data_IF_981781344771
#
_entry.id   IF_981781344771
#
_cell.length_a   1.000
_cell.length_b   1.000
_cell.length_c   1.000
_cell.angle_alpha   90.00
_cell.angle_beta   90.00
_cell.angle_gamma   90.00
#
_symmetry.space_group_name_H-M   'P 1'
#
loop_
_entity.id
_entity.type
_entity.pdbx_description
1 polymer ?
#
# COMPACT_ATOMS: atom_id res chain seq x y z
N UNK A 1 61.83 52.75 18.84
CA UNK A 1 61.68 54.25 19.44
C UNK A 1 61.48 54.55 17.90
N UNK A 2 60.34 55.34 17.45
CA UNK A 2 59.71 55.87 16.01
C UNK A 2 61.09 57.38 16.06
N UNK A 3 61.15 58.20 15.13
CA UNK A 3 60.13 58.65 14.29
C UNK A 3 60.66 58.51 12.34
N UNK A 4 59.34 58.42 11.66
CA UNK A 4 58.39 59.23 11.28
C UNK A 4 58.99 60.46 10.84
N UNK A 5 57.82 61.18 9.99
CA UNK A 5 57.47 62.25 8.95
C UNK A 5 58.06 62.21 7.61
N UNK A 6 57.62 62.81 6.38
CA UNK A 6 56.30 63.47 5.96
C UNK A 6 56.03 63.35 4.65
N UNK A 7 54.65 64.02 4.18
CA UNK A 7 54.62 64.14 2.72
C UNK A 7 55.10 65.34 2.54
N UNK A 8 54.92 65.24 0.86
CA UNK A 8 54.16 66.31 -0.08
C UNK A 8 54.30 66.50 -1.29
N UNK A 9 53.42 66.60 -2.09
CA UNK A 9 53.43 67.60 -3.38
C UNK A 9 54.03 66.69 -4.88
N UNK A 10 53.66 66.55 -5.64
CA UNK A 10 53.52 66.92 -7.07
C UNK A 10 54.43 68.10 -8.03
N UNK A 11 54.71 67.39 -9.55
CA UNK A 11 53.60 67.05 -10.48
C UNK A 11 54.88 66.43 -11.64
N UNK A 12 54.67 65.90 -12.35
CA UNK A 12 54.30 65.81 -13.27
C UNK A 12 54.30 65.23 -14.86
N UNK A 13 53.14 64.67 -15.55
CA UNK A 13 53.86 64.05 -17.11
C UNK A 13 54.11 62.62 -17.19
N UNK A 14 52.97 62.24 -17.80
CA UNK A 14 52.93 61.21 -19.07
C UNK A 14 53.50 59.92 -19.43
N UNK A 15 53.32 58.78 -18.85
CA UNK A 15 52.90 57.78 -20.30
C UNK A 15 52.44 56.63 -20.29
N UNK A 16 51.43 56.33 -20.99
CA UNK A 16 51.04 54.64 -21.58
C UNK A 16 50.74 53.92 -20.25
N UNK A 17 49.02 53.44 -20.25
CA UNK A 17 49.08 52.48 -19.62
C UNK A 17 47.44 51.47 -20.43
N UNK A 18 48.14 50.87 -21.80
CA UNK A 18 46.93 49.95 -21.98
C UNK A 18 45.71 49.78 -21.24
N UNK A 19 44.47 50.37 -21.87
CA UNK A 19 43.48 49.58 -21.42
C UNK A 19 43.05 48.08 -21.81
N UNK A 20 43.07 47.32 -21.54
CA UNK A 20 42.51 46.02 -21.58
C UNK A 20 41.15 46.33 -21.37
N UNK A 21 40.39 46.35 -22.58
CA UNK A 21 39.22 45.97 -22.41
C UNK A 21 38.76 44.41 -22.22
N UNK A 22 38.88 43.82 -20.97
CA UNK A 22 38.04 42.80 -20.78
C UNK A 22 36.89 42.64 -21.67
N UNK A 23 36.29 42.29 -22.20
CA UNK A 23 34.77 41.61 -22.56
C UNK A 23 34.40 40.88 -22.00
N UNK A 24 34.16 40.94 -20.62
CA UNK A 24 33.46 39.63 -20.18
C UNK A 24 32.65 39.13 -21.08
N UNK A 25 32.42 38.17 -21.85
CA UNK A 25 31.01 38.21 -22.68
C UNK A 25 30.64 36.76 -21.50
N UNK A 26 29.33 37.54 -21.34
CA UNK A 26 28.73 36.28 -20.53
C UNK A 26 27.62 35.76 -21.59
N UNK A 27 28.55 34.24 -21.49
CA UNK A 27 27.86 33.66 -22.39
C UNK A 27 26.47 33.48 -21.18
N UNK A 28 25.55 33.41 -21.59
CA UNK A 28 24.33 32.83 -20.89
C UNK A 28 23.94 31.35 -21.79
N UNK A 29 24.42 30.50 -21.36
CA UNK A 29 24.01 28.96 -21.20
C UNK A 29 22.76 28.88 -20.72
N UNK A 30 21.94 29.10 -21.55
CA UNK A 30 20.73 28.97 -21.54
C UNK A 30 20.73 26.89 -21.45
N UNK A 31 21.12 26.69 -20.17
CA UNK A 31 21.11 25.34 -19.98
C UNK A 31 19.72 24.70 -20.49
N UNK A 32 19.30 24.57 -21.01
CA UNK A 32 17.73 23.70 -21.88
C UNK A 32 17.60 22.85 -20.22
N UNK A 33 17.04 22.86 -19.02
CA UNK A 33 16.56 21.98 -18.10
C UNK A 33 15.57 21.08 -18.84
N UNK A 34 15.83 20.18 -19.56
CA UNK A 34 15.17 18.81 -19.69
C UNK A 34 14.42 18.73 -18.96
N UNK A 35 12.86 18.56 -18.52
CA UNK A 35 12.10 18.71 -17.71
C UNK A 35 12.42 16.82 -17.38
N UNK A 36 13.20 16.50 -16.27
CA UNK A 36 13.13 15.55 -15.53
C UNK A 36 11.89 14.51 -15.18
N UNK A 37 11.40 14.40 -16.28
CA UNK A 37 10.44 13.80 -15.76
C UNK A 37 10.45 12.69 -14.99
N UNK A 38 10.10 12.78 -13.91
CA UNK A 38 10.77 11.40 -12.57
C UNK A 38 10.17 10.04 -13.13
N UNK A 39 10.79 9.39 -13.69
CA UNK A 39 10.30 8.29 -14.24
C UNK A 39 9.05 7.25 -13.18
N UNK A 40 7.71 7.60 -13.82
CA UNK A 40 6.59 6.81 -13.06
C UNK A 40 6.94 5.81 -12.69
N UNK A 41 6.79 5.52 -11.12
CA UNK A 41 7.08 4.10 -10.74
C UNK A 41 5.68 3.02 -11.33
N UNK A 42 7.13 1.80 -11.43
CA UNK A 42 6.24 0.44 -12.47
C UNK A 42 4.57 0.56 -12.09
N UNK A 43 3.92 0.27 -11.26
CA UNK A 43 3.03 0.33 -10.91
C UNK A 43 1.75 1.35 -11.73
N UNK A 44 2.33 2.51 -11.24
CA UNK A 44 1.55 3.56 -12.47
C UNK A 44 1.43 3.48 -13.91
N UNK A 45 2.28 2.58 -14.81
CA UNK A 45 2.92 2.07 -15.84
C UNK A 45 2.11 0.79 -16.28
N UNK A 46 1.33 0.53 -15.49
CA UNK A 46 0.73 -0.86 -15.37
C UNK A 46 -1.06 -0.97 -16.49
N UNK A 47 -0.98 -1.69 -17.26
CA UNK A 47 -2.18 -1.48 -17.81
C UNK A 47 -3.49 -2.39 -16.49
N UNK A 48 -2.85 -3.36 -15.71
CA UNK A 48 -3.92 -4.08 -15.02
C UNK A 48 -3.02 -4.30 -13.46
N UNK A 49 -3.52 -3.64 -12.26
CA UNK A 49 -3.32 -4.14 -11.24
C UNK A 49 -4.25 -4.89 -10.49
N UNK A 50 -3.69 -5.97 -10.18
CA UNK A 50 -4.34 -6.88 -9.40
C UNK A 50 -3.97 -6.88 -7.64
N UNK A 51 -4.55 -6.42 -6.87
CA UNK A 51 -4.99 -6.57 -5.41
C UNK A 51 -5.55 -7.99 -4.61
N UNK A 52 -4.23 -8.72 -4.33
CA UNK A 52 -4.63 -9.97 -3.15
C UNK A 52 -4.32 -9.89 -1.84
N UNK A 53 -5.07 -10.23 -1.41
CA UNK A 53 -5.00 -10.65 -0.11
C UNK A 53 -6.32 -10.79 1.11
N UNK A 54 -6.40 -11.03 2.08
CA UNK A 54 -7.37 -11.19 3.68
C UNK A 54 -8.72 -10.94 3.67
N UNK A 55 -9.42 -10.38 4.45
CA UNK A 55 -10.73 -9.97 4.99
C UNK A 55 -10.28 -8.40 5.00
N UNK A 56 -9.08 -7.68 5.23
CA UNK A 56 -8.63 -6.20 5.10
C UNK A 56 -8.63 -5.91 3.61
N UNK A 57 -8.66 -6.92 2.60
CA UNK A 57 -8.11 -6.48 1.22
C UNK A 57 -9.96 -6.61 0.87
N UNK A 58 -10.25 -7.79 1.45
CA UNK A 58 -11.83 -7.97 0.78
C UNK A 58 -12.74 -7.01 1.38
N UNK A 59 -12.62 -5.84 2.14
CA UNK A 59 -13.22 -4.76 2.43
C UNK A 59 -12.85 -3.44 1.48
N UNK A 60 -12.00 -3.68 0.53
CA UNK A 60 -11.50 -2.71 0.00
C UNK A 60 -11.30 -0.94 0.02
N UNK A 61 -11.29 -1.00 1.22
CA UNK A 61 -11.33 1.05 1.48
C UNK A 61 -9.97 1.71 0.93
N UNK A 62 -9.27 0.36 1.65
CA UNK A 62 -7.88 0.92 1.41
C UNK A 62 -7.51 1.15 -0.31
N UNK A 63 -7.61 0.10 -1.02
CA UNK A 63 -8.25 0.01 -2.30
C UNK A 63 -8.72 0.91 -3.51
N UNK A 64 -9.84 1.51 -3.06
CA UNK A 64 -10.73 2.54 -2.90
C UNK A 64 -10.15 3.81 -3.21
N UNK A 65 -9.45 4.04 -1.84
CA UNK A 65 -8.78 5.32 -1.43
C UNK A 65 -7.05 5.52 -2.72
N UNK A 66 -6.80 4.12 -3.04
CA UNK A 66 -5.56 4.37 -3.66
C UNK A 66 -5.72 4.65 -5.15
N UNK A 67 -7.04 4.09 -6.12
CA UNK A 67 -7.72 4.39 -6.90
C UNK A 67 -8.26 5.79 -7.48
N UNK A 68 -8.42 6.25 -5.90
CA UNK A 68 -9.30 7.71 -6.23
C UNK A 68 -8.00 8.39 -5.88
N UNK A 69 -6.34 8.17 -5.35
CA UNK A 69 -5.26 9.23 -5.53
C UNK A 69 -4.88 9.18 -6.89
N UNK A 70 -4.60 8.09 -7.58
CA UNK A 70 -4.33 7.80 -9.05
C UNK A 70 -4.91 8.80 -10.28
N UNK A 71 -6.82 8.79 -9.50
CA UNK A 71 -7.21 9.47 -10.43
C UNK A 71 -7.26 10.98 -10.10
N UNK A 72 -6.94 11.19 -9.05
CA UNK A 72 -6.67 12.90 -8.69
C UNK A 72 -5.51 13.11 -9.01
N UNK A 73 -4.48 12.37 -9.72
CA UNK A 73 -3.52 12.75 -9.86
C UNK A 73 -3.43 12.50 -12.05
N UNK A 74 -4.46 12.60 -12.36
CA UNK A 74 -4.34 12.52 -13.75
C UNK A 74 -3.68 11.30 -14.36
N UNK A 75 -3.48 10.34 -13.81
CA UNK A 75 -2.69 9.13 -14.39
C UNK A 75 -2.96 8.87 -15.92
N UNK A 76 -2.49 8.92 -16.80
CA UNK A 76 -2.55 8.21 -18.26
C UNK A 76 -1.94 7.63 -19.00
N UNK A 77 -2.61 6.28 -19.82
CA UNK A 77 -3.86 5.64 -19.28
C UNK A 77 -3.58 5.27 -17.74
N UNK A 78 -5.05 5.71 -17.44
CA UNK A 78 -5.84 5.07 -15.94
C UNK A 78 -5.50 3.46 -15.83
N UNK A 79 -4.28 3.07 -14.67
CA UNK A 79 -4.89 1.65 -14.47
C UNK A 79 -6.03 1.39 -14.40
N UNK A 80 -6.24 -0.20 -14.62
CA UNK A 80 -7.57 -0.87 -14.09
C UNK A 80 -6.49 -1.36 -13.06
N UNK A 81 -7.77 -1.08 -11.72
CA UNK A 81 -7.29 -1.48 -10.82
C UNK A 81 -8.37 -3.11 -10.12
N UNK A 82 -7.94 -4.03 -9.75
CA UNK A 82 -8.95 -5.18 -9.81
C UNK A 82 -8.45 -5.51 -8.28
N UNK A 83 -9.50 -5.83 -7.54
CA UNK A 83 -9.51 -6.20 -6.20
C UNK A 83 -9.78 -7.23 -5.97
N UNK A 84 -9.52 -8.27 -5.47
CA UNK A 84 -10.11 -10.03 -5.19
C UNK A 84 -9.37 -10.15 -4.17
N UNK A 85 -9.88 -9.29 -2.91
CA UNK A 85 -9.24 -10.33 -1.84
C UNK A 85 -10.58 -11.32 -1.40
N UNK A 86 -9.95 -11.93 -0.11
CA UNK A 86 -10.91 -12.68 0.35
C UNK A 86 -10.89 -13.30 1.46
N UNK A 87 -12.17 -13.08 2.48
CA UNK A 87 -12.04 -13.05 4.18
C UNK A 87 -11.54 -14.27 4.43
N UNK A 88 -10.97 -14.11 5.64
CA UNK A 88 -10.37 -15.08 6.48
C UNK A 88 -9.01 -16.00 5.15
N UNK A 89 -8.56 -15.63 4.35
CA UNK A 89 -7.35 -16.07 3.51
C UNK A 89 -6.33 -16.16 4.33
N UNK A 90 -5.58 -17.22 3.93
CA UNK A 90 -4.12 -16.97 3.93
C UNK A 90 -3.19 -17.33 3.08
N UNK A 91 -1.87 -17.19 3.20
CA UNK A 91 -1.07 -17.47 1.99
C UNK A 91 -0.38 -18.89 2.54
N UNK A 92 -0.51 -19.20 3.48
CA UNK A 92 0.31 -20.31 4.44
C UNK A 92 -0.91 -22.09 3.89
N UNK A 93 -1.73 -21.79 3.88
CA UNK A 93 -3.22 -23.10 3.98
C UNK A 93 -3.26 -23.76 5.22
N UNK A 94 -3.08 -22.96 6.31
CA UNK A 94 -2.83 -23.12 7.77
C UNK A 94 -4.33 -22.48 8.27
N UNK A 95 -4.95 -23.44 9.33
CA UNK A 95 -6.30 -23.26 9.94
C UNK A 95 -5.80 -23.44 11.46
N UNK A 96 -6.51 -22.43 12.50
CA UNK A 96 -7.15 -22.79 13.73
C UNK A 96 -7.77 -24.03 13.20
N UNK A 97 -7.90 -25.24 14.45
CA UNK A 97 -8.76 -26.51 14.94
C UNK A 97 -10.19 -25.90 14.93
N UNK A 98 -10.42 -24.77 15.77
CA UNK A 98 -11.59 -24.33 15.98
C UNK A 98 -12.47 -23.58 14.76
N UNK A 99 -11.47 -22.93 13.88
CA UNK A 99 -12.21 -21.93 12.69
C UNK A 99 -13.14 -22.99 12.25
N UNK A 100 -14.17 -21.96 11.76
CA UNK A 100 -15.39 -22.93 10.96
C UNK A 100 -15.87 -23.91 10.28
N UNK A 101 -14.55 -23.64 9.19
CA UNK A 101 -14.11 -24.36 7.81
C UNK A 101 -12.86 -24.24 7.68
N UNK A 102 -12.42 -24.56 7.12
CA UNK A 102 -10.16 -24.33 6.64
C UNK A 102 -10.44 -23.13 6.19
N UNK A 103 -9.23 -22.44 6.69
CA UNK A 103 -9.22 -21.22 6.12
C UNK A 103 -9.01 -21.01 4.56
N UNK A 104 -9.26 -19.83 3.78
CA UNK A 104 -9.37 -20.48 2.66
C UNK A 104 -8.01 -19.90 2.30
N UNK A 105 -6.83 -20.52 1.39
CA UNK A 105 -5.73 -20.50 0.74
C UNK A 105 -5.58 -19.68 -0.69
N UNK A 106 -4.44 -18.63 -0.59
CA UNK A 106 -5.00 -17.88 -1.86
C UNK A 106 -4.51 -18.83 -2.96
N UNK A 107 -3.46 -19.82 -2.72
CA UNK A 107 -2.82 -20.41 -3.77
C UNK A 107 -4.00 -21.84 -4.29
N UNK A 108 -4.75 -21.82 -3.67
CA UNK A 108 -5.70 -22.39 -4.26
C UNK A 108 -6.43 -22.00 -5.43
N UNK A 109 -6.21 -20.47 -5.36
CA UNK A 109 -7.17 -20.08 -6.89
C UNK A 109 -6.27 -18.99 -7.69
N UNK A 110 -5.31 -18.57 -7.05
CA UNK A 110 -4.12 -18.06 -7.67
C UNK A 110 -4.04 -17.78 -8.86
N UNK A 111 -3.70 -19.20 -9.58
CA UNK A 111 -3.67 -19.40 -10.83
C UNK A 111 -4.56 -19.10 -11.94
N UNK A 112 -5.77 -19.53 -11.20
CA UNK A 112 -7.25 -19.08 -11.68
C UNK A 112 -7.18 -17.67 -12.53
N UNK A 113 -6.89 -16.75 -11.13
CA UNK A 113 -6.89 -14.77 -10.63
C UNK A 113 -5.88 -14.81 -11.72
N UNK A 114 -4.66 -14.86 -12.05
CA UNK A 114 -3.89 -14.79 -13.04
C UNK A 114 -3.91 -15.15 -14.53
N UNK A 115 -4.67 -16.42 -14.51
CA UNK A 115 -5.07 -16.48 -15.83
C UNK A 115 -6.19 -15.54 -16.82
N UNK A 116 -7.13 -15.48 -15.74
CA UNK A 116 -8.06 -14.73 -16.07
C UNK A 116 -7.76 -12.80 -15.98
N UNK A 117 -7.35 -12.60 -14.89
CA UNK A 117 -7.21 -11.26 -14.64
C UNK A 117 -5.67 -10.58 -15.84
N UNK A 118 -5.15 -11.57 -15.86
CA UNK A 118 -3.79 -11.36 -16.70
C UNK A 118 -3.35 -10.01 -16.37
N UNK A 119 -2.90 -9.53 -14.77
CA UNK A 119 -2.22 -8.35 -14.56
C UNK A 119 -0.94 -7.91 -15.03
N UNK A 120 -0.56 -6.96 -15.03
CA UNK A 120 1.31 -6.05 -15.21
C UNK A 120 1.72 -6.13 -14.10
N UNK A 121 0.95 -6.11 -12.82
CA UNK A 121 1.41 -5.73 -11.59
C UNK A 121 0.43 -6.43 -10.44
N UNK A 122 0.40 -7.45 -9.67
CA UNK A 122 0.50 -8.11 -8.20
C UNK A 122 0.75 -7.36 -7.46
N UNK A 123 -0.39 -6.77 -6.43
CA UNK A 123 -0.33 -6.16 -4.74
C UNK A 123 -1.15 -7.35 -4.11
N UNK A 124 0.09 -7.50 -3.34
CA UNK A 124 -0.39 -8.79 -2.23
C UNK A 124 -0.15 -8.49 -0.59
N UNK A 125 -1.56 -8.15 0.10
CA UNK A 125 -0.91 -8.16 1.85
C UNK A 125 -1.71 -9.77 2.46
N UNK A 126 -0.62 -9.97 3.04
CA UNK A 126 -1.19 -11.23 3.73
C UNK A 126 0.10 -11.01 5.53
N UNK A 127 -0.93 -11.85 6.50
CA UNK A 127 0.21 -12.31 7.18
C UNK A 127 -0.95 -11.88 8.34
N UNK A 128 -1.81 -11.62 8.76
CA UNK A 128 -2.89 -11.33 9.90
C UNK A 128 -3.54 -13.02 10.36
N UNK A 129 -3.98 -13.19 9.60
CA UNK A 129 -4.34 -14.89 9.35
C UNK A 129 -3.37 -15.90 9.49
N UNK A 130 -2.11 -15.73 8.73
CA UNK A 130 -1.08 -17.20 8.69
C UNK A 130 -0.05 -17.31 10.07
N UNK A 131 0.29 -16.59 11.34
CA UNK A 131 0.09 -16.97 12.28
C UNK A 131 -1.03 -17.70 13.40
N UNK A 132 -1.91 -17.01 12.73
CA UNK A 132 -3.38 -18.03 13.38
C UNK A 132 -3.28 -17.71 14.77
N UNK A 133 -3.39 -16.55 14.91
CA UNK A 133 -3.57 -15.61 16.25
C UNK A 133 -2.37 -16.27 17.22
N UNK A 134 -1.75 -17.21 17.09
CA UNK A 134 -0.94 -18.12 18.18
C UNK A 134 0.50 -17.55 18.38
N UNK A 135 1.35 -17.42 19.70
CA UNK A 135 3.23 -16.82 19.82
C UNK A 135 3.20 -17.47 18.65
N UNK A 136 4.48 -16.42 18.58
CA UNK A 136 5.07 -16.66 17.36
C UNK A 136 5.96 -18.53 17.12
N UNK A 137 5.74 -18.86 16.36
CA UNK A 137 6.06 -20.41 15.95
C UNK A 137 6.98 -20.15 14.84
N UNK A 138 8.08 -21.06 14.62
CA UNK A 138 8.82 -21.52 13.32
C UNK A 138 8.56 -22.26 12.34
N UNK A 139 7.47 -22.77 12.61
CA UNK A 139 6.72 -23.55 11.32
C UNK A 139 6.11 -22.64 11.07
N UNK A 140 5.26 -22.03 11.91
CA UNK A 140 4.15 -20.59 10.82
C UNK A 140 4.88 -20.07 10.12
N UNK A 141 5.82 -19.61 10.74
CA UNK A 141 6.55 -18.54 9.86
C UNK A 141 7.20 -18.85 8.41
N UNK A 142 7.48 -20.34 8.98
CA UNK A 142 8.40 -20.82 7.60
C UNK A 142 7.70 -21.31 6.94
N UNK A 143 5.91 -21.48 7.16
CA UNK A 143 5.13 -21.80 6.30
C UNK A 143 4.60 -20.30 5.69
N UNK A 144 4.66 -19.28 6.17
CA UNK A 144 4.39 -18.45 6.01
C UNK A 144 5.22 -17.48 5.07
N UNK A 145 6.50 -17.85 5.25
CA UNK A 145 7.88 -17.60 4.30
C UNK A 145 7.31 -18.33 2.87
N UNK A 146 7.05 -19.81 2.71
CA UNK A 146 7.24 -20.29 1.92
C UNK A 146 5.74 -19.86 0.84
N UNK A 147 4.72 -19.20 1.04
CA UNK A 147 3.17 -19.15 0.92
C UNK A 147 3.97 -17.25 0.22
N UNK A 148 4.55 -16.78 0.83
CA UNK A 148 4.78 -15.81 0.06
C UNK A 148 5.80 -15.74 -1.37
N UNK A 149 7.26 -16.63 -0.86
CA UNK A 149 7.61 -16.85 -2.32
C UNK A 149 7.10 -17.80 -3.17
N UNK A 150 6.30 -18.53 -3.08
CA UNK A 150 5.10 -18.98 -4.11
C UNK A 150 4.26 -18.32 -4.79
N UNK A 151 3.80 -17.12 -4.02
CA UNK A 151 3.16 -16.22 -4.69
C UNK A 151 3.97 -15.33 -5.46
N UNK A 152 4.76 -14.81 -5.05
CA UNK A 152 5.67 -14.19 -5.87
C UNK A 152 6.57 -14.74 -7.03
N UNK A 153 6.80 -16.25 -6.78
CA UNK A 153 7.23 -16.89 -8.10
C UNK A 153 5.90 -17.33 -9.16
N UNK A 154 4.58 -17.47 -8.85
CA UNK A 154 3.68 -17.72 -9.54
C UNK A 154 3.35 -16.31 -10.83
N UNK A 155 3.16 -15.53 -9.62
CA UNK A 155 3.28 -13.68 -10.45
C UNK A 155 3.66 -13.88 -11.52
N UNK A 156 5.12 -14.02 -11.22
CA UNK A 156 6.59 -13.40 -11.98
C UNK A 156 6.04 -14.35 -13.40
N UNK A 157 6.17 -15.10 -12.71
CA UNK A 157 5.87 -16.48 -14.43
C UNK A 157 4.24 -16.22 -14.73
N UNK A 158 3.38 -16.04 -14.41
CA UNK A 158 2.18 -15.03 -15.28
C UNK A 158 2.79 -14.03 -16.11
N UNK A 159 4.22 -13.23 -15.54
CA UNK A 159 4.55 -12.21 -16.15
C UNK A 159 4.04 -10.52 -15.24
N UNK A 160 3.59 -10.71 -14.52
CA UNK A 160 3.51 -9.97 -13.33
C UNK A 160 4.67 -9.45 -12.60
N UNK A 161 4.70 -8.07 -12.28
CA UNK A 161 5.30 -7.37 -11.03
C UNK A 161 4.80 -7.79 -9.84
N UNK A 162 5.54 -7.57 -8.56
CA UNK A 162 4.95 -8.03 -7.10
C UNK A 162 5.59 -6.68 -6.65
N UNK A 163 4.44 -6.36 -6.16
CA UNK A 163 4.56 -5.55 -4.54
C UNK A 163 3.95 -6.20 -3.46
N UNK A 164 4.99 -6.34 -2.14
CA UNK A 164 4.64 -6.74 -0.95
C UNK A 164 4.16 -5.81 -0.33
N UNK A 165 2.94 -6.03 0.52
CA UNK A 165 2.55 -5.07 1.73
C UNK A 165 2.88 -5.85 2.83
N UNK A 166 3.37 -5.04 4.03
CA UNK A 166 3.69 -5.47 5.16
C UNK A 166 2.10 -6.20 5.71
N UNK A 167 2.22 -6.86 6.91
CA UNK A 167 0.94 -6.95 7.46
C UNK A 167 0.32 -6.15 8.42
N UNK A 168 -0.81 -5.63 7.94
CA UNK A 168 -1.19 -4.31 9.26
C UNK A 168 -1.31 -4.82 10.53
N UNK A 169 -1.02 -3.91 11.47
CA UNK A 169 -0.37 -4.81 13.09
C UNK A 169 -2.01 -4.76 13.19
N UNK A 170 -1.77 -6.06 14.70
CA UNK A 170 -3.01 -6.01 15.64
C UNK A 170 -2.86 -4.98 16.76
N UNK A 171 -3.95 -5.10 17.18
CA UNK A 171 -4.53 -4.03 18.14
C UNK A 171 -4.80 -4.46 19.04
N UNK A 172 -3.86 -4.74 20.32
CA UNK A 172 -4.54 -5.25 21.46
C UNK A 172 -5.69 -4.84 22.32
N UNK A 173 -5.58 -3.37 22.68
CA UNK A 173 -6.31 -3.14 23.40
C UNK A 173 -7.89 -2.73 23.38
N UNK A 174 -8.58 -3.26 22.05
CA UNK A 174 -10.22 -3.35 22.21
C UNK A 174 -10.53 -4.95 22.75
N UNK A 175 -9.87 -5.88 22.63
CA UNK A 175 -10.19 -7.09 22.99
C UNK A 175 -9.78 -7.27 24.12
N UNK A 176 -8.29 -6.55 24.87
CA UNK A 176 -7.72 -6.78 26.07
C UNK A 176 -8.92 -6.08 27.53
N UNK A 177 -9.54 -5.17 27.04
CA UNK A 177 -10.60 -4.62 27.67
C UNK A 177 -11.82 -5.66 27.83
N UNK A 178 -12.14 -6.04 26.84
CA UNK A 178 -13.05 -7.58 26.87
C UNK A 178 -12.77 -8.52 27.82
N UNK A 179 -11.08 -8.97 27.74
CA UNK A 179 -10.96 -10.08 28.55
C UNK A 179 -10.75 -10.80 27.32
N UNK A 180 -10.54 -10.62 26.26
CA UNK A 180 -10.59 -11.61 25.25
C UNK A 180 -9.34 -11.90 24.24
N UNK A 181 -8.27 -11.39 25.32
CA UNK A 181 -6.96 -12.12 24.72
C UNK A 181 -6.52 -13.44 25.34
N UNK A 182 -6.01 -13.97 25.17
CA UNK A 182 -4.89 -14.90 25.44
C UNK A 182 -3.42 -14.89 25.93
N UNK A 183 -3.00 -15.17 26.84
CA UNK A 183 -1.82 -14.93 27.24
C UNK A 183 -0.89 -15.61 26.82
N UNK A 184 0.76 -15.59 26.87
CA UNK A 184 0.99 -16.80 26.35
C UNK A 184 1.26 -18.24 26.91
N UNK A 185 1.56 -18.95 26.47
CA UNK A 185 1.32 -20.33 26.79
C UNK A 185 -0.15 -20.76 26.87
N UNK A 186 -1.24 -20.34 26.35
CA UNK A 186 -2.48 -20.59 26.75
C UNK A 186 -2.64 -21.92 25.75
N UNK A 187 -3.38 -23.06 25.83
CA UNK A 187 -3.27 -23.98 25.08
C UNK A 187 -3.91 -23.92 23.63
N UNK A 188 -4.89 -22.94 23.69
CA UNK A 188 -5.24 -22.63 22.29
C UNK A 188 -5.74 -21.10 22.20
N UNK A 189 -5.22 -21.19 20.92
CA UNK A 189 -5.87 -19.66 20.33
C UNK A 189 -6.39 -19.80 18.60
N UNK A 190 -7.54 -18.70 18.91
CA UNK A 190 -7.96 -18.67 17.23
C UNK A 190 -8.47 -16.90 16.73
N UNK A 191 -8.65 -16.88 16.04
CA UNK A 191 -9.33 -15.53 15.64
C UNK A 191 -10.47 -14.82 16.69
N UNK A 192 -11.05 -15.63 17.47
CA UNK A 192 -11.90 -15.16 18.66
C UNK A 192 -11.38 -15.09 19.98
N UNK A 193 -9.89 -15.43 20.31
CA UNK A 193 -8.93 -16.07 21.30
C UNK A 193 -7.52 -15.35 20.78
N UNK A 194 -7.36 -14.78 20.86
CA UNK A 194 -5.52 -14.19 19.82
C UNK A 194 -4.63 -14.05 21.13
N UNK A 195 -3.71 -13.97 20.89
CA UNK A 195 -2.32 -14.20 21.65
C UNK A 195 -2.32 -12.48 21.99
N UNK A 196 -2.10 -12.17 23.36
CA UNK A 196 -2.18 -10.96 23.74
C UNK A 196 -1.15 -9.85 22.96
N UNK A 197 -0.04 -10.62 22.40
CA UNK A 197 1.35 -9.61 21.71
C UNK A 197 1.48 -10.53 20.55
N UNK A 198 0.23 -10.65 19.77
CA UNK A 198 0.01 -10.83 18.46
C UNK A 198 0.79 -9.93 17.01
N UNK A 199 0.47 -8.51 17.80
CA UNK A 199 1.21 -7.61 16.94
C UNK A 199 2.81 -8.22 16.33
N UNK A 200 3.48 -8.66 17.41
CA UNK A 200 4.74 -9.09 17.54
C UNK A 200 5.06 -9.93 16.51
N UNK A 201 3.98 -10.81 16.35
CA UNK A 201 4.07 -11.88 15.05
C UNK A 201 4.29 -11.62 14.09
N UNK A 202 2.84 -10.11 13.70
CA UNK A 202 2.86 -9.67 12.68
C UNK A 202 4.16 -8.70 12.00
N UNK A 203 4.70 -8.05 13.09
CA UNK A 203 5.92 -7.63 12.89
C UNK A 203 7.38 -8.05 12.88
N UNK A 204 7.05 -9.26 13.39
CA UNK A 204 8.41 -9.86 12.72
C UNK A 204 8.02 -10.59 11.05
N UNK A 205 6.91 -10.83 10.65
CA UNK A 205 6.89 -11.39 9.56
C UNK A 205 7.03 -10.38 8.38
N UNK A 206 6.62 -9.05 8.86
CA UNK A 206 6.41 -7.76 8.29
C UNK A 206 8.09 -7.42 8.00
N UNK A 207 9.13 -7.44 8.84
CA UNK A 207 10.85 -6.97 9.29
C UNK A 207 11.04 -8.06 8.29
N UNK A 208 10.80 -9.76 8.28
CA UNK A 208 11.27 -10.51 7.11
C UNK A 208 11.01 -9.97 5.96
N UNK A 209 9.79 -10.06 4.96
CA UNK A 209 9.48 -8.93 3.92
C UNK A 209 10.26 -7.85 3.39
N UNK A 210 10.79 -6.86 4.19
CA UNK A 210 11.21 -5.75 4.52
C UNK A 210 13.00 -5.48 4.25
N UNK A 211 13.16 -6.82 4.52
CA UNK A 211 14.89 -7.16 4.92
C UNK A 211 15.25 -7.70 3.10
N UNK A 212 14.11 -7.79 2.04
CA UNK A 212 14.60 -8.13 0.97
C UNK A 212 14.84 -9.95 1.00
N UNK A 213 13.84 -10.92 1.79
CA UNK A 213 14.29 -12.35 1.54
C UNK A 213 13.25 -12.60 0.94
N UNK A 214 12.35 -11.81 -0.15
CA UNK A 214 11.93 -12.03 -1.40
C UNK A 214 11.99 -11.84 -2.71
N UNK A 215 12.02 -12.42 -3.53
CA UNK A 215 11.99 -11.58 -4.89
C UNK A 215 11.14 -10.98 -5.94
N UNK A 216 10.30 -9.90 -4.49
CA UNK A 216 9.20 -8.77 -4.73
C UNK A 216 10.23 -7.69 -5.66
N UNK A 217 9.29 -6.58 -6.68
CA UNK A 217 9.70 -5.70 -7.49
C UNK A 217 9.77 -4.61 -6.87
N UNK A 218 8.95 -4.82 -5.91
CA UNK A 218 8.70 -3.73 -4.51
C UNK A 218 7.94 -4.08 -2.98
N UNK A 219 8.02 -3.66 -1.94
CA UNK A 219 8.18 -3.48 -0.71
C UNK A 219 7.49 -2.47 -0.18
N UNK A 220 5.98 -2.68 0.33
CA UNK A 220 5.45 -1.45 1.15
C UNK A 220 4.91 -1.44 2.54
N UNK A 221 6.14 -0.54 4.04
CA UNK A 221 5.34 -0.90 5.22
C UNK A 221 4.06 0.05 5.46
N UNK A 222 3.26 -0.95 5.42
CA UNK A 222 2.14 -0.41 5.98
C UNK A 222 1.29 -0.36 7.23
N UNK A 223 1.97 -1.36 8.07
CA UNK A 223 2.51 -1.87 9.81
C UNK A 223 2.33 -0.15 10.57
N UNK A 224 4.08 0.07 9.96
CA UNK A 224 4.66 1.49 10.71
C UNK A 224 3.52 2.60 10.95
N UNK A 225 3.28 2.82 9.54
CA UNK A 225 2.50 3.95 9.56
C UNK A 225 1.04 4.09 10.61
N UNK A 226 0.44 2.48 10.30
CA UNK A 226 -0.56 2.47 11.27
C UNK A 226 -0.59 2.08 12.40
N UNK A 227 0.38 1.70 12.73
CA UNK A 227 1.27 1.41 14.43
C UNK A 227 1.64 3.36 15.09
N UNK A 228 1.73 3.86 14.09
CA UNK A 228 2.65 4.82 14.89
C UNK A 228 1.06 6.06 14.90
N UNK A 229 0.24 6.20 14.22
CA UNK A 229 -1.31 6.87 13.98
C UNK A 229 -1.42 6.58 15.31
N UNK A 230 -1.97 5.15 15.98
CA UNK A 230 -2.54 4.58 17.08
C UNK A 230 -2.03 4.91 17.98
N UNK A 231 -0.36 4.77 18.22
CA UNK A 231 0.32 5.47 19.53
C UNK A 231 0.05 6.85 19.72
N UNK A 232 0.60 7.83 18.31
CA UNK A 232 0.12 9.24 18.39
C UNK A 232 -1.17 9.76 19.12
N UNK A 233 -2.36 8.86 18.94
CA UNK A 233 -3.69 9.34 19.06
C UNK A 233 -4.32 8.87 20.69
N UNK A 234 -3.26 7.73 21.10
CA UNK A 234 -3.46 7.23 22.32
C UNK A 234 -3.18 8.38 23.30
N UNK A 235 -1.77 9.03 23.03
CA UNK A 235 -1.33 10.20 23.74
C UNK A 235 -2.56 11.23 24.25
N UNK A 236 -3.43 11.36 23.48
CA UNK A 236 -4.81 12.17 23.93
C UNK A 236 -5.81 11.37 24.64
N UNK A 237 -6.53 10.45 23.82
CA UNK A 237 -7.17 9.14 24.28
C UNK A 237 -6.76 8.10 24.22
N UNK A 238 -6.40 7.49 25.31
CA UNK A 238 -5.83 6.36 25.96
C UNK A 238 -6.34 4.98 25.36
N UNK A 239 -7.76 5.38 25.46
CA UNK A 239 -9.02 3.85 24.68
C UNK A 239 -8.82 4.12 23.64
N UNK A 240 -8.43 5.21 22.26
CA UNK A 240 -8.80 5.26 20.82
C UNK A 240 -8.25 3.87 20.49
N UNK A 241 -8.55 3.52 19.36
CA UNK A 241 -8.25 2.47 18.45
C UNK A 241 -8.88 2.66 17.22
N UNK A 242 -8.52 1.74 16.04
CA UNK A 242 -8.84 2.33 14.69
C UNK A 242 -10.09 0.36 14.14
N UNK A 243 -9.64 -0.13 15.20
CA UNK A 243 -10.49 -1.22 15.09
C UNK A 243 -11.44 -1.52 16.14
N UNK A 244 -12.47 -2.34 16.12
CA UNK A 244 -13.35 -2.73 17.32
C UNK A 244 -12.86 -4.43 17.63
N UNK A 245 -12.12 -4.84 16.97
CA UNK A 245 -12.01 -6.20 17.08
C UNK A 245 -10.12 -6.24 17.25
N UNK A 246 -9.43 -5.60 16.97
CA UNK A 246 -8.26 -5.32 16.64
C UNK A 246 -7.86 -5.64 15.28
N UNK A 247 -8.33 -5.88 14.70
CA UNK A 247 -7.57 -6.68 13.23
C UNK A 247 -8.71 -5.66 11.96
N UNK A 248 -9.65 -5.37 12.00
CA UNK A 248 -10.43 -4.89 10.77
C UNK A 248 -10.51 -3.31 11.27
N UNK A 249 -9.44 -2.68 10.43
CA UNK A 249 -9.60 -1.32 10.54
C UNK A 249 -11.05 -0.24 10.18
N UNK A 250 -10.95 0.69 10.64
CA UNK A 250 -12.14 1.41 10.02
C UNK A 250 -11.62 2.63 8.99
N UNK A 251 -12.42 3.40 8.47
CA UNK A 251 -11.60 4.07 6.98
C UNK A 251 -10.70 4.71 7.77
N UNK A 252 -10.85 5.43 8.91
CA UNK A 252 -8.61 5.65 9.02
C UNK A 252 -7.82 5.10 9.24
N UNK A 253 -8.09 4.22 9.51
CA UNK A 253 -7.10 3.33 9.03
C UNK A 253 -6.48 2.50 7.38
N UNK A 254 -7.71 2.02 7.06
CA UNK A 254 -7.55 2.18 5.48
C UNK A 254 -7.47 3.05 4.93
N UNK A 255 -7.23 4.16 5.27
CA UNK A 255 -6.84 5.61 4.31
C UNK A 255 -5.47 5.60 4.73
N UNK A 256 -4.95 5.23 5.98
CA UNK A 256 -3.66 5.04 6.65
C UNK A 256 -2.51 4.39 5.57
N UNK A 257 -2.97 2.81 5.35
CA UNK A 257 -2.75 1.76 4.53
C UNK A 257 -2.63 2.87 3.05
N UNK A 258 -3.69 3.23 2.45
CA UNK A 258 -3.82 4.01 1.08
C UNK A 258 -2.62 5.13 0.89
N UNK A 259 -2.37 5.67 1.78
CA UNK A 259 -1.52 6.41 1.78
C UNK A 259 0.05 5.82 1.79
N UNK A 260 0.28 5.01 2.59
CA UNK A 260 1.88 4.61 2.52
C UNK A 260 1.74 3.72 0.79
N UNK A 261 0.88 3.16 0.39
CA UNK A 261 1.10 2.40 -0.98
C UNK A 261 1.21 3.92 -2.42
N UNK A 262 0.35 5.15 -2.09
CA UNK A 262 0.11 5.80 -2.78
C UNK A 262 1.48 6.92 -2.80
N UNK A 263 1.67 6.45 -1.73
CA UNK A 263 3.52 7.61 -1.36
C UNK A 263 4.47 6.70 -1.84
N UNK A 264 4.35 5.47 -1.94
CA UNK A 264 5.53 4.49 -2.65
C UNK A 264 5.13 4.47 -3.87
N UNK A 265 4.45 4.38 -4.36
CA UNK A 265 4.04 5.32 -5.96
C UNK A 265 4.13 6.27 -6.59
N UNK A 266 5.21 7.44 -5.63
CA UNK A 266 5.44 8.48 -5.94
C UNK A 266 4.31 9.48 -6.09
N UNK A 267 2.99 9.37 -5.59
CA UNK A 267 1.70 10.04 -5.29
C UNK A 267 1.52 10.56 -4.28
N UNK A 268 2.33 12.12 -4.02
CA UNK A 268 1.33 12.68 -2.71
C UNK A 268 -0.11 12.98 -2.80
N UNK A 269 -0.95 12.56 -1.80
CA UNK A 269 -1.55 11.82 -1.38
C UNK A 269 -2.38 13.34 -1.23
N UNK A 270 -3.79 14.20 -1.40
CA UNK A 270 -4.68 14.81 -1.06
C UNK A 270 -6.27 14.48 -0.48
N UNK A 271 -6.92 14.96 0.00
CA UNK A 271 -8.06 14.74 0.55
C UNK A 271 -9.09 14.68 -0.52
N UNK A 272 -10.08 13.37 -0.80
CA UNK A 272 -10.78 13.50 -2.11
C UNK A 272 -11.86 13.94 -1.50
N UNK A 273 -13.39 14.63 -2.48
CA UNK A 273 -14.22 14.58 -1.64
C UNK A 273 -15.31 13.66 -1.02
N UNK A 274 -16.00 13.56 -0.40
CA UNK A 274 -16.50 12.20 0.31
C UNK A 274 -17.53 11.38 -0.71
N UNK A 275 -17.73 12.34 -1.72
CA UNK A 275 -18.46 11.78 -2.70
C UNK A 275 -18.04 10.70 -3.53
N UNK A 276 -16.63 11.50 -4.27
CA UNK A 276 -15.59 11.08 -4.98
C UNK A 276 -15.27 9.54 -4.54
N UNK A 277 -14.91 9.04 -3.20
CA UNK A 277 -14.37 7.99 -2.67
C UNK A 277 -15.87 7.25 -3.02
N UNK A 278 -16.26 7.19 -2.46
CA UNK A 278 -17.83 6.74 -2.34
C UNK A 278 -18.06 6.10 -3.58
N UNK A 279 -17.88 7.15 -4.67
CA UNK A 279 -18.25 6.60 -6.38
C UNK A 279 -17.39 5.16 -6.36
N UNK A 280 -15.78 5.97 -6.06
CA UNK A 280 -15.01 4.89 -6.60
C UNK A 280 -15.11 3.52 -5.46
N UNK A 281 -15.43 3.81 -4.17
CA UNK A 281 -15.55 2.60 -3.88
C UNK A 281 -16.61 1.85 -3.85
N UNK A 282 -18.04 2.02 -4.78
CA UNK A 282 -18.92 1.21 -5.27
C UNK A 282 -18.28 1.06 -6.33
N UNK A 283 -17.40 1.05 -6.91
CA UNK A 283 -17.10 0.60 -8.42
C UNK A 283 -16.03 -0.48 -8.06
N UNK A 284 -15.46 -0.59 -7.49
CA UNK A 284 -14.42 -1.02 -6.78
C UNK A 284 -15.23 -2.37 -6.51
N UNK A 285 -16.64 -2.08 -5.28
CA UNK A 285 -17.06 -3.40 -4.70
C UNK A 285 -18.06 -4.28 -5.83
N UNK A 286 -18.25 -3.56 -6.93
CA UNK A 286 -18.98 -4.42 -8.00
C UNK A 286 -18.01 -5.31 -8.21
N UNK A 287 -16.96 -4.36 -8.93
CA UNK A 287 -15.61 -5.37 -10.02
C UNK A 287 -15.38 -6.50 -9.25
N UNK A 288 -15.22 -5.86 -7.51
CA UNK A 288 -14.64 -7.12 -6.73
C UNK A 288 -15.56 -8.33 -6.83
N UNK A 289 -16.69 -8.07 -6.34
CA UNK A 289 -17.79 -9.57 -6.00
C UNK A 289 -17.96 -10.08 -7.57
N UNK A 290 -18.08 -9.18 -8.74
CA UNK A 290 -17.83 -10.16 -9.88
C UNK A 290 -16.44 -10.98 -10.32
N UNK A 291 -15.51 -10.46 -9.86
CA UNK A 291 -14.23 -10.86 -10.09
C UNK A 291 -14.00 -12.33 -9.17
N UNK A 292 -14.39 -12.06 -8.01
CA UNK A 292 -14.22 -13.18 -7.30
C UNK A 292 -15.09 -14.65 -7.71
N UNK A 293 -16.10 -13.95 -7.74
CA UNK A 293 -16.99 -14.93 -7.97
C UNK A 293 -16.31 -15.69 -10.13
N UNK A 294 -16.19 -14.78 -10.99
CA UNK A 294 -15.49 -15.50 -12.21
C UNK A 294 -14.16 -15.82 -11.82
N UNK A 295 -13.58 -15.55 -11.26
CA UNK A 295 -12.05 -16.42 -10.76
C UNK A 295 -12.40 -17.61 -9.83
N UNK A 296 -13.42 -17.78 -9.12
CA UNK A 296 -13.91 -19.47 -7.85
C UNK A 296 -13.03 -19.55 -7.17
N UNK A 297 -13.12 -19.39 -5.84
CA UNK A 297 -13.18 -19.96 -4.35
C UNK A 297 -13.91 -21.01 -3.43
N UNK A 298 -12.77 -21.92 -2.75
CA UNK A 298 -13.30 -22.86 -1.74
C UNK A 298 -13.81 -22.29 -0.98
N UNK A 299 -13.93 -21.05 -0.44
CA UNK A 299 -14.70 -20.44 1.01
C UNK A 299 -16.04 -20.29 0.85
N UNK A 300 -16.91 -21.06 1.85
CA UNK A 300 -18.25 -20.80 2.17
C UNK A 300 -18.97 -19.73 2.23
N UNK A 301 -20.26 -19.18 2.08
CA UNK A 301 -20.80 -18.10 2.55
C UNK A 301 -20.20 -16.66 2.22
N UNK A 302 -19.53 -16.75 0.49
CA UNK A 302 -19.88 -15.52 0.50
C UNK A 302 -20.31 -15.35 -0.98
N UNK A 303 -20.59 -13.87 -1.06
CA UNK A 303 -22.05 -13.54 -2.15
C UNK A 303 -21.38 -13.76 -3.38
N UNK A 304 -22.29 -14.64 -4.39
CA UNK A 304 -22.29 -14.33 -5.36
C UNK A 304 -22.20 -12.78 -6.19
N UNK A 305 -21.22 -12.59 -6.60
CA UNK A 305 -21.14 -11.32 -7.51
C UNK A 305 -22.18 -11.52 -8.84
N UNK A 306 -22.33 -9.96 -9.56
CA UNK A 306 -23.07 -9.99 -10.64
C UNK A 306 -22.12 -11.08 -11.93
N UNK A 307 -22.54 -11.76 -13.11
CA UNK A 307 -21.81 -11.86 -14.38
C UNK A 307 -21.09 -10.86 -14.77
N UNK A 308 -19.74 -11.10 -15.06
CA UNK A 308 -18.62 -10.12 -14.91
C UNK A 308 -19.05 -8.99 -16.34
N UNK A 309 -19.43 -9.43 -17.46
CA UNK A 309 -20.42 -8.47 -18.49
C UNK A 309 -21.25 -7.38 -18.14
N UNK A 310 -22.37 -7.47 -16.92
CA UNK A 310 -23.06 -6.98 -16.36
C UNK A 310 -22.12 -5.94 -15.15
N UNK A 311 -21.53 -6.41 -14.87
CA UNK A 311 -20.51 -5.84 -13.52
C UNK A 311 -19.83 -4.74 -13.85
N UNK A 312 -19.34 -4.93 -15.70
CA UNK A 312 -18.58 -3.86 -16.27
C UNK A 312 -19.55 -3.05 -16.57
N UNK A 313 -20.58 -3.63 -16.86
CA UNK A 313 -21.81 -2.14 -17.09
C UNK A 313 -21.91 -1.26 -16.43
N UNK A 314 -21.98 -1.85 -15.20
CA UNK A 314 -22.32 -0.82 -13.98
C UNK A 314 -21.35 -0.36 -13.64
N UNK A 315 -20.06 -0.75 -13.62
CA UNK A 315 -19.04 -0.16 -13.22
C UNK A 315 -18.81 1.09 -14.53
N UNK A 316 -19.28 1.15 -15.72
CA UNK A 316 -19.16 2.03 -16.11
C UNK A 316 -19.86 2.95 -16.25
N UNK A 317 -21.39 3.24 -15.74
CA UNK A 317 -22.01 4.21 -15.32
C UNK A 317 -21.49 5.04 -13.93
N UNK A 318 -20.88 4.17 -12.47
CA UNK A 318 -19.65 4.39 -11.93
C UNK A 318 -18.63 5.18 -12.56
N UNK A 319 -17.74 5.22 -13.13
CA UNK A 319 -16.92 5.57 -14.09
C UNK A 319 -17.28 7.32 -14.81
N UNK A 320 -18.46 6.76 -15.27
CA UNK A 320 -19.42 8.37 -16.25
C UNK A 320 -18.68 9.42 -14.63
N UNK A 321 -19.76 8.87 -13.65
CA UNK A 321 -20.33 9.49 -12.51
C UNK A 321 -18.62 10.06 -12.05
N UNK A 322 -17.58 9.26 -11.98
CA UNK A 322 -16.26 9.29 -11.43
C UNK A 322 -15.70 10.96 -12.53
N UNK A 323 -15.85 10.63 -13.25
CA UNK A 323 -15.34 11.16 -14.55
C UNK A 323 -16.09 13.02 -14.23
N UNK A 324 -17.57 13.47 -14.20
CA UNK A 324 -17.87 14.23 -13.77
C UNK A 324 -17.57 15.22 -12.58
N UNK A 325 -17.07 14.35 -11.43
CA UNK A 325 -16.45 14.52 -10.21
C UNK A 325 -15.25 15.20 -10.09
N UNK A 326 -14.06 14.83 -11.04
CA UNK A 326 -12.67 14.67 -11.18
C UNK A 326 -13.12 16.37 -11.84
N UNK A 327 -13.75 16.35 -13.28
CA UNK A 327 -13.83 17.64 -14.23
C UNK A 327 -14.39 18.76 -13.28
N UNK A 328 -15.46 18.59 -11.96
CA UNK A 328 -16.00 19.82 -11.50
C UNK A 328 -14.97 20.10 -10.13
N UNK A 329 -13.51 20.00 -10.09
CA UNK A 329 -12.59 20.12 -9.28
C UNK A 329 -11.59 20.91 -9.85
N UNK A 330 -11.51 20.74 -11.25
CA UNK A 330 -10.71 21.32 -12.15
C UNK A 330 -10.97 23.17 -12.81
#
# INVERSE_FOLDING_TARGET
MIPATSNLYKEESEMHRSIRLVVLGISLTVGSSTPIFADQPFPLKAKRILFLGDSITNSGHYVAWVETQVRLRDVQPMPQIIQVGLSSETCTGLSEPDHPFPRPDVHERLDRALAKVKPDVVVACYGMNDGIYYPFGKARFEAYQAGINKLVKKSHAAGAKVVLLTPPPFDPLPLRKKGKLRPDGAEKYAYFAIYENYDGVLKKYGQWIMAGNTKADMVIDVHTPVKNEVAKLRKKDPNFTLSGDGVHMNAKGHRIMGIAVAKAWGIKSVEPSPELLKVVTQRTTVLHDAWLSEIGHKRPGVRTGLPIDKAESQAQELEEKIQMLLKSKK
#
